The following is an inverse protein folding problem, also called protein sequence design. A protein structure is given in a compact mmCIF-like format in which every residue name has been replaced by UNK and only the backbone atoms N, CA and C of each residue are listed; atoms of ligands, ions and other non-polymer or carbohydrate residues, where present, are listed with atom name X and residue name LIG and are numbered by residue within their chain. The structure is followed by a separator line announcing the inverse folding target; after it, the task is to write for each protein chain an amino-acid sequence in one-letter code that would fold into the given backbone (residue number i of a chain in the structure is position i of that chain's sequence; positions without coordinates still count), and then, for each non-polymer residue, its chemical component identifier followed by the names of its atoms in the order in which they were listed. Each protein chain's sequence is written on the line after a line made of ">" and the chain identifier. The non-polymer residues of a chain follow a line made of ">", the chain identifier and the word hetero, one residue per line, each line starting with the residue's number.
data_IF_294021538108
#
_entry.id   IF_294021538108
#
_cell.length_a   1.000
_cell.length_b   1.000
_cell.length_c   1.000
_cell.angle_alpha   90.00
_cell.angle_beta   90.00
_cell.angle_gamma   90.00
#
_symmetry.space_group_name_H-M   'P 1'
#
loop_
_entity.id
_entity.type
_entity.pdbx_description
1 polymer ?
#
# COMPACT_ATOMS: atom_id res chain seq x y z
N UNK A 1 0.04 32.12 28.08
CA UNK A 1 1.70 31.06 28.29
C UNK A 1 0.79 30.33 26.97
N UNK A 2 1.73 30.37 26.18
CA UNK A 2 1.24 29.63 24.79
C UNK A 2 2.07 28.57 25.26
N UNK A 3 1.26 27.15 25.30
CA UNK A 3 1.87 26.30 25.65
C UNK A 3 2.61 25.70 24.13
N UNK A 4 4.09 25.22 24.20
CA UNK A 4 4.64 24.87 23.24
C UNK A 4 3.85 23.75 22.25
N UNK A 5 3.74 24.37 21.33
CA UNK A 5 2.59 22.93 20.32
C UNK A 5 3.62 21.90 20.39
N UNK A 6 2.67 20.63 20.46
CA UNK A 6 3.26 19.24 20.78
C UNK A 6 4.10 19.36 19.15
N UNK A 7 5.38 19.51 19.11
CA UNK A 7 6.76 18.92 17.72
C UNK A 7 6.08 17.83 17.20
N UNK A 8 5.57 18.39 15.87
CA UNK A 8 5.02 17.10 14.87
C UNK A 8 6.35 15.92 15.05
N UNK A 9 6.08 15.20 15.43
CA UNK A 9 6.62 13.74 15.56
C UNK A 9 7.22 13.17 13.99
N UNK A 10 6.14 13.47 12.86
CA UNK A 10 6.53 13.78 11.46
C UNK A 10 8.10 14.41 11.19
N UNK A 11 8.64 13.76 10.11
CA UNK A 11 9.62 14.02 9.59
C UNK A 11 9.39 13.87 8.38
N UNK A 12 9.80 15.44 7.34
CA UNK A 12 9.99 14.87 5.78
C UNK A 12 11.16 14.60 5.45
N UNK A 13 10.77 13.08 4.84
CA UNK A 13 11.79 12.34 3.68
C UNK A 13 12.22 12.59 2.33
N UNK A 14 11.56 13.39 2.02
CA UNK A 14 11.53 13.97 0.65
C UNK A 14 10.20 14.79 -0.07
N UNK A 15 10.87 15.34 -0.67
CA UNK A 15 10.09 16.07 -1.33
C UNK A 15 9.86 16.47 -3.21
N UNK A 16 8.64 15.73 -3.97
CA UNK A 16 8.36 16.24 -5.08
C UNK A 16 7.89 17.14 -5.51
N UNK A 17 8.28 17.11 -7.18
CA UNK A 17 7.48 18.26 -7.82
C UNK A 17 6.02 17.92 -8.46
N UNK A 18 5.60 16.52 -8.27
CA UNK A 18 4.41 16.35 -9.11
C UNK A 18 3.71 15.29 -7.42
N UNK A 19 2.20 15.25 -7.50
CA UNK A 19 1.90 14.33 -6.78
C UNK A 19 1.92 12.82 -6.67
N UNK A 20 2.79 12.87 -5.58
CA UNK A 20 3.09 11.31 -5.16
C UNK A 20 1.25 10.27 -4.93
N UNK A 21 1.67 9.11 -5.66
CA UNK A 21 0.75 8.38 -6.15
C UNK A 21 0.52 7.08 -5.08
N UNK A 22 1.81 6.81 -4.86
CA UNK A 22 1.68 5.45 -4.30
C UNK A 22 3.22 5.21 -3.71
N UNK A 23 3.43 4.65 -2.85
CA UNK A 23 4.89 3.97 -1.96
C UNK A 23 5.41 2.56 -2.18
N UNK A 24 6.34 1.93 -2.04
CA UNK A 24 6.41 1.00 -1.80
C UNK A 24 8.30 0.45 -1.20
N UNK A 25 8.38 -0.44 -0.36
CA UNK A 25 9.53 -0.69 0.33
C UNK A 25 10.06 -1.77 -0.63
N UNK A 26 11.81 -2.04 -0.45
CA UNK A 26 12.32 -3.42 -0.77
C UNK A 26 12.63 -3.84 0.69
N UNK A 27 11.67 -4.82 1.47
CA UNK A 27 12.12 -4.83 2.71
C UNK A 27 13.23 -5.95 2.93
N UNK A 28 13.65 -6.27 1.73
CA UNK A 28 15.91 -7.15 1.84
C UNK A 28 16.29 -6.06 1.32
N UNK A 29 16.52 -4.45 1.40
CA UNK A 29 17.67 -3.66 1.53
C UNK A 29 17.64 -2.76 2.93
N UNK A 30 18.63 -2.78 3.55
CA UNK A 30 19.14 -2.18 4.80
C UNK A 30 18.77 -0.45 4.60
N UNK A 31 18.47 0.27 5.02
CA UNK A 31 17.82 1.82 5.16
C UNK A 31 17.25 1.97 4.02
N UNK A 32 16.78 3.59 4.36
CA UNK A 32 16.13 4.29 3.17
C UNK A 32 16.73 3.95 1.86
N UNK A 33 18.18 4.90 1.74
CA UNK A 33 18.08 5.03 0.62
C UNK A 33 18.46 4.27 -0.84
N UNK A 34 17.33 3.94 -2.09
CA UNK A 34 17.46 2.70 -2.40
C UNK A 34 17.42 1.48 -2.00
N UNK A 35 15.70 1.68 -1.43
CA UNK A 35 15.07 0.76 -0.37
C UNK A 35 13.14 1.42 -0.48
N UNK A 36 13.43 3.07 -0.60
CA UNK A 36 11.95 3.20 -0.89
C UNK A 36 11.90 3.81 -2.47
N UNK A 37 10.40 3.62 -2.96
CA UNK A 37 10.41 3.54 -4.28
C UNK A 37 8.70 3.92 -3.87
N UNK A 38 8.50 4.80 -5.04
CA UNK A 38 7.26 5.79 -5.14
C UNK A 38 7.02 6.05 -6.73
N UNK A 39 5.47 6.32 -7.03
CA UNK A 39 5.03 6.57 -7.98
C UNK A 39 4.52 8.02 -8.24
N UNK A 40 4.52 8.63 -9.43
CA UNK A 40 3.90 9.66 -9.67
C UNK A 40 2.55 10.07 -10.44
N UNK A 41 1.92 10.97 -10.57
CA UNK A 41 0.61 11.22 -11.30
C UNK A 41 1.38 11.82 -12.46
N UNK A 42 2.29 11.36 -13.21
CA UNK A 42 2.74 12.10 -14.33
C UNK A 42 3.17 11.01 -15.21
N UNK A 43 3.34 9.59 -14.28
CA UNK A 43 3.54 8.34 -15.47
C UNK A 43 4.79 7.87 -14.83
N UNK A 44 5.61 8.71 -13.52
CA UNK A 44 7.30 7.92 -13.47
C UNK A 44 7.23 6.82 -12.61
N UNK A 45 8.09 6.20 -12.65
CA UNK A 45 8.55 5.64 -10.93
C UNK A 45 9.42 5.83 -10.22
N UNK A 46 9.73 6.03 -9.46
CA UNK A 46 10.91 7.05 -8.60
C UNK A 46 11.65 6.19 -7.77
N UNK A 47 12.55 6.31 -7.05
CA UNK A 47 13.08 5.85 -6.17
C UNK A 47 14.21 6.72 -5.66
N UNK A 48 13.83 6.87 -4.26
CA UNK A 48 14.66 7.51 -2.85
C UNK A 48 16.32 7.13 -3.01
N UNK A 49 17.04 8.36 -3.27
CA UNK A 49 18.77 8.37 -3.18
C UNK A 49 18.89 9.27 -2.10
N UNK A 50 19.29 9.16 -0.90
CA UNK A 50 19.51 10.24 0.18
C UNK A 50 17.89 10.54 0.80
N UNK A 51 17.72 11.87 0.08
CA UNK A 51 16.32 12.71 0.35
C UNK A 51 16.19 13.15 -0.78
N UNK A 52 16.09 12.66 -2.18
CA UNK A 52 16.26 13.38 -3.26
C UNK A 52 15.45 12.05 -4.17
N UNK A 53 14.25 12.05 -4.55
CA UNK A 53 13.47 11.27 -5.63
C UNK A 53 14.22 11.19 -6.80
N UNK A 54 14.91 10.73 -7.99
CA UNK A 54 15.23 10.27 -8.97
C UNK A 54 14.36 9.73 -9.77
N UNK A 55 14.30 9.68 -10.88
CA UNK A 55 13.50 9.38 -11.89
C UNK A 55 13.70 8.04 -12.17
N UNK A 56 13.20 6.50 -12.20
CA UNK A 56 14.03 5.29 -12.70
C UNK A 56 13.41 5.06 -14.05
N UNK A 57 11.95 5.42 -14.00
CA UNK A 57 11.37 4.68 -15.50
C UNK A 57 10.00 5.24 -15.59
N UNK A 58 9.86 5.52 -17.10
CA UNK A 58 8.24 6.16 -16.84
C UNK A 58 6.86 5.03 -17.43
N UNK A 59 6.08 5.15 -16.99
CA UNK A 59 5.15 3.87 -17.54
C UNK A 59 4.39 4.32 -18.72
N UNK A 60 4.23 5.86 -18.95
CA UNK A 60 3.51 6.52 -19.70
C UNK A 60 1.66 6.04 -19.64
N UNK A 61 1.57 5.62 -18.43
CA UNK A 61 0.19 5.65 -18.02
C UNK A 61 0.00 6.37 -16.29
N UNK A 62 -0.79 5.88 -15.74
CA UNK A 62 -1.00 6.26 -14.20
C UNK A 62 -0.93 5.40 -13.26
N UNK A 63 0.76 4.90 -12.65
CA UNK A 63 0.48 4.33 -11.77
C UNK A 63 -0.02 4.27 -10.37
N UNK A 64 -0.81 3.68 -9.81
CA UNK A 64 -0.92 4.11 -8.48
C UNK A 64 -1.15 2.87 -7.30
N UNK A 65 -0.44 1.85 -7.76
CA UNK A 65 -0.01 1.03 -6.38
C UNK A 65 1.61 0.44 -7.10
N UNK A 66 2.50 -0.02 -5.95
CA UNK A 66 3.34 -0.35 -6.29
C UNK A 66 3.88 -1.59 -4.97
N UNK A 67 4.36 -2.42 -6.24
CA UNK A 67 4.94 -4.32 -5.22
C UNK A 67 6.32 -3.84 -5.14
N UNK A 68 7.03 -4.54 -4.25
CA UNK A 68 8.39 -4.93 -4.76
C UNK A 68 8.45 -6.22 -4.48
N UNK A 69 9.55 -7.28 -4.79
CA UNK A 69 10.12 -8.19 -4.64
C UNK A 69 11.26 -8.68 -5.22
N UNK A 70 12.24 -8.41 -4.59
CA UNK A 70 13.90 -8.55 -4.74
C UNK A 70 14.26 -10.53 -3.81
N UNK A 71 15.38 -10.58 -4.43
CA UNK A 71 16.13 -12.22 -4.37
C UNK A 71 18.07 -11.43 -4.72
N UNK A 72 18.34 -12.48 -4.12
CA UNK A 72 19.82 -12.20 -4.22
C UNK A 72 20.27 -11.80 -6.25
N UNK A 73 19.21 -12.05 -6.56
CA UNK A 73 19.63 -11.79 -8.43
C UNK A 73 18.72 -10.90 -9.00
N UNK A 74 17.58 -10.72 -8.70
CA UNK A 74 16.69 -9.30 -9.05
C UNK A 74 15.99 -8.72 -7.92
N UNK A 75 15.67 -7.50 -8.78
CA UNK A 75 14.51 -6.74 -7.88
C UNK A 75 13.43 -6.54 -8.95
N UNK A 76 12.29 -7.37 -8.89
CA UNK A 76 11.17 -6.67 -8.91
C UNK A 76 10.48 -5.75 -8.73
N UNK A 77 9.70 -4.73 -9.72
CA UNK A 77 8.58 -3.57 -9.03
C UNK A 77 7.69 -4.01 -9.94
N UNK A 78 6.07 -4.53 -8.72
CA UNK A 78 5.08 -4.53 -9.81
C UNK A 78 4.46 -3.26 -9.77
N UNK A 79 3.61 -2.64 -11.05
CA UNK A 79 2.83 -1.62 -10.88
C UNK A 79 1.46 -2.03 -11.39
N UNK A 80 0.62 -1.58 -10.65
CA UNK A 80 -0.77 -1.14 -10.71
C UNK A 80 -0.92 0.27 -11.43
N UNK A 81 -1.02 -0.09 -12.70
CA UNK A 81 -1.29 0.74 -13.62
C UNK A 81 -2.62 1.08 -14.46
N UNK A 82 -3.76 2.33 -14.23
CA UNK A 82 -5.33 2.21 -13.90
C UNK A 82 -4.76 2.57 -15.62
N UNK A 83 -4.52 3.60 -16.28
CA UNK A 83 -4.56 3.71 -17.85
C UNK A 83 -3.82 2.47 -18.61
N UNK A 84 -2.85 1.73 -17.84
CA UNK A 84 -2.82 0.73 -19.16
C UNK A 84 -4.06 -0.51 -18.48
N UNK A 85 -5.04 -0.61 -17.78
CA UNK A 85 -5.84 -1.93 -17.18
C UNK A 85 -4.52 -2.77 -17.14
N UNK A 86 -4.01 -2.83 -16.15
CA UNK A 86 -2.84 -3.71 -16.18
C UNK A 86 -2.00 -3.76 -14.86
N UNK A 87 -1.21 -4.65 -14.45
CA UNK A 87 -0.36 -5.05 -13.65
C UNK A 87 1.20 -4.82 -14.79
N UNK A 88 1.76 -3.91 -14.66
CA UNK A 88 3.21 -4.24 -15.49
C UNK A 88 4.47 -4.55 -14.18
N UNK A 89 5.27 -5.05 -14.93
CA UNK A 89 6.39 -5.80 -14.14
C UNK A 89 7.67 -4.95 -14.73
N UNK A 90 8.40 -4.10 -14.03
CA UNK A 90 10.07 -3.53 -13.97
C UNK A 90 10.52 -4.18 -13.25
N UNK A 91 11.53 -5.02 -14.32
CA UNK A 91 13.19 -5.62 -13.70
C UNK A 91 13.61 -4.93 -13.94
N UNK A 92 14.71 -4.68 -12.86
CA UNK A 92 15.60 -4.08 -12.67
C UNK A 92 17.18 -4.63 -12.67
N UNK A 93 17.91 -4.04 -14.13
CA UNK A 93 18.89 -4.01 -14.51
C UNK A 93 19.98 -3.96 -14.38
N UNK A 94 21.15 -4.84 -13.42
CA UNK A 94 22.51 -4.37 -12.64
C UNK A 94 23.00 -3.75 -13.77
N UNK A 95 22.91 -3.80 -15.17
CA UNK A 95 23.77 -2.78 -15.77
C UNK A 95 22.89 -2.88 -17.25
N UNK A 96 22.87 -1.88 -17.79
CA UNK A 96 21.88 -1.33 -18.56
C UNK A 96 20.58 -0.91 -18.44
N UNK A 97 19.49 -0.69 -19.54
CA UNK A 97 18.10 -0.17 -19.47
C UNK A 97 17.03 -1.27 -18.24
N UNK A 98 16.63 -0.76 -17.82
CA UNK A 98 15.25 -1.25 -17.06
C UNK A 98 14.50 -1.66 -18.06
N UNK A 99 13.75 -2.94 -17.76
CA UNK A 99 12.51 -3.68 -18.59
C UNK A 99 11.60 -3.39 -17.86
N UNK A 100 10.44 -2.79 -18.76
CA UNK A 100 9.15 -2.38 -18.63
C UNK A 100 7.98 -3.43 -19.60
N UNK A 101 7.34 -4.53 -18.60
CA UNK A 101 6.70 -5.25 -19.86
C UNK A 101 5.15 -5.58 -18.94
N UNK A 102 4.26 -5.63 -19.64
CA UNK A 102 3.43 -6.23 -19.44
C UNK A 102 3.16 -7.33 -18.57
N UNK A 103 2.33 -7.50 -17.30
CA UNK A 103 2.50 -8.90 -16.29
C UNK A 103 1.50 -9.27 -16.61
N UNK A 104 0.06 -8.75 -16.36
CA UNK A 104 -1.21 -9.04 -16.15
C UNK A 104 -2.20 -8.08 -17.02
N UNK A 105 -3.06 -8.07 -18.03
CA UNK A 105 -3.93 -7.42 -18.21
C UNK A 105 -5.34 -7.69 -18.55
N UNK A 106 -5.66 -8.73 -18.48
CA UNK A 106 -6.63 -9.74 -18.94
C UNK A 106 -7.13 -10.91 -17.86
N UNK A 107 -8.50 -10.91 -17.77
CA UNK A 107 -9.07 -12.00 -16.85
C UNK A 107 -10.12 -12.97 -17.87
N UNK A 108 -10.38 -13.96 -17.85
CA UNK A 108 -11.16 -14.42 -18.71
C UNK A 108 -11.83 -13.68 -20.25
N UNK A 109 -10.71 -13.48 -21.29
CA UNK A 109 -10.94 -12.60 -22.48
C UNK A 109 -11.46 -11.66 -21.96
N UNK A 110 -11.55 -11.01 -20.35
CA UNK A 110 -12.23 -9.67 -20.54
C UNK A 110 -10.82 -8.57 -19.80
N UNK A 111 -11.06 -7.29 -20.20
CA UNK A 111 -9.72 -6.21 -20.19
C UNK A 111 -10.12 -6.36 -18.42
N UNK A 112 -8.70 -6.11 -17.56
CA UNK A 112 -8.83 -5.25 -16.47
C UNK A 112 -9.66 -4.22 -16.21
N UNK A 113 -10.74 -3.40 -15.06
CA UNK A 113 -10.72 -2.41 -15.03
C UNK A 113 -10.03 -1.12 -15.12
N UNK A 114 -8.38 -1.37 -14.13
CA UNK A 114 -7.75 -0.65 -13.88
C UNK A 114 -7.76 -0.93 -12.46
N UNK A 115 -6.03 -1.96 -12.61
CA UNK A 115 -5.65 -2.21 -11.38
C UNK A 115 -5.56 -0.86 -10.30
N UNK A 116 -6.25 -1.09 -9.01
CA UNK A 116 -5.80 0.41 -7.93
C UNK A 116 -4.43 0.08 -7.14
N UNK A 117 -4.50 -1.26 -6.45
CA UNK A 117 -3.34 -1.50 -5.48
C UNK A 117 -2.99 -3.06 -5.56
N UNK A 118 -1.44 -3.15 -5.68
CA UNK A 118 -0.83 -4.40 -5.96
C UNK A 118 0.35 -4.46 -4.45
N UNK A 119 -0.22 -5.80 -3.78
CA UNK A 119 1.15 -6.35 -3.06
C UNK A 119 1.61 -7.80 -3.24
N UNK A 120 3.00 -7.67 -3.11
CA UNK A 120 3.56 -8.89 -3.32
C UNK A 120 4.19 -9.74 -1.95
N UNK A 121 3.39 -10.58 -1.63
CA UNK A 121 4.44 -11.75 -0.52
C UNK A 121 5.67 -11.94 -0.52
N UNK A 122 6.72 -11.32 0.37
CA UNK A 122 8.43 -11.11 0.25
C UNK A 122 8.79 -12.54 -0.11
N UNK A 123 8.44 -13.83 0.58
CA UNK A 123 9.04 -14.83 0.60
C UNK A 123 8.42 -16.00 -0.70
N UNK A 124 7.12 -16.12 -0.81
CA UNK A 124 6.45 -16.62 -1.69
C UNK A 124 6.35 -16.04 -3.74
N UNK A 125 6.57 -14.85 -3.50
CA UNK A 125 6.52 -13.90 -4.83
C UNK A 125 5.19 -14.23 -5.09
N UNK A 126 3.82 -14.28 -4.45
CA UNK A 126 2.57 -14.74 -4.57
C UNK A 126 2.21 -12.84 -4.69
N UNK A 127 1.51 -12.80 -5.88
CA UNK A 127 1.09 -11.45 -6.28
C UNK A 127 -0.87 -11.25 -5.72
N UNK A 128 -0.60 -10.18 -5.08
CA UNK A 128 -2.58 -9.90 -5.23
C UNK A 128 -2.47 -8.49 -5.73
N UNK A 129 -3.99 -8.45 -6.68
CA UNK A 129 -3.92 -6.90 -6.50
C UNK A 129 -5.42 -6.99 -6.82
N UNK A 130 -6.22 -5.53 -6.42
CA UNK A 130 -7.68 -4.90 -6.55
C UNK A 130 -7.59 -4.12 -8.02
N UNK A 131 -9.03 -4.66 -8.49
CA UNK A 131 -8.83 -4.27 -10.10
C UNK A 131 -10.31 -3.71 -9.49
N UNK A 132 -10.62 -2.34 -9.70
CA UNK A 132 -11.95 -1.48 -9.25
C UNK A 132 -12.07 -0.07 -10.62
N UNK A 133 -10.72 0.23 -11.65
CA UNK A 133 -10.56 1.11 -12.50
C UNK A 133 -10.35 2.42 -11.76
N UNK A 134 -10.55 3.71 -12.43
CA UNK A 134 -9.89 4.70 -11.74
C UNK A 134 -11.09 5.49 -10.48
N UNK A 135 -10.27 6.08 -9.83
CA UNK A 135 -11.53 6.71 -9.01
C UNK A 135 -12.35 7.88 -9.59
N UNK A 136 -13.84 7.63 -8.90
CA UNK A 136 -15.36 8.13 -9.89
C UNK A 136 -15.48 7.65 -10.71
N UNK A 137 -15.23 6.39 -10.88
CA UNK A 137 -15.61 5.53 -12.01
C UNK A 137 -16.82 4.30 -11.43
N UNK A 138 -16.36 4.17 -10.14
CA UNK A 138 -17.30 3.24 -9.29
C UNK A 138 -18.60 3.58 -9.94
N UNK A 139 -19.37 2.26 -10.16
CA UNK A 139 -20.69 2.38 -10.50
C UNK A 139 -21.66 3.02 -9.38
N UNK A 140 -23.05 4.38 -9.68
CA UNK A 140 -23.36 4.97 -8.72
C UNK A 140 -24.20 3.47 -8.34
N UNK A 141 -24.01 2.41 -8.31
CA UNK A 141 -24.97 1.59 -7.61
C UNK A 141 -24.03 0.27 -7.47
N UNK A 142 -23.46 0.51 -6.28
CA UNK A 142 -22.59 -1.01 -5.53
C UNK A 142 -21.31 -1.38 -5.70
N UNK A 143 -20.52 -2.37 -4.78
CA UNK A 143 -18.93 -2.69 -5.02
C UNK A 143 -19.11 -3.51 -6.33
N UNK A 144 -17.61 -2.41 -7.28
CA UNK A 144 -17.10 -3.52 -8.36
C UNK A 144 -15.75 -3.75 -8.49
N UNK A 145 -15.07 -3.72 -7.34
CA UNK A 145 -13.88 -4.25 -7.61
C UNK A 145 -13.54 -5.95 -7.06
N UNK A 146 -12.89 -6.09 -7.73
CA UNK A 146 -12.20 -7.20 -7.64
C UNK A 146 -10.89 -7.80 -6.66
N UNK A 147 -10.80 -8.73 -6.43
CA UNK A 147 -9.60 -9.48 -5.86
C UNK A 147 -8.86 -10.36 -6.27
N UNK A 148 -7.83 -10.41 -7.17
CA UNK A 148 -7.46 -11.48 -7.85
C UNK A 148 -5.56 -11.88 -7.01
N UNK A 149 -5.46 -12.58 -7.29
CA UNK A 149 -3.68 -13.08 -6.96
C UNK A 149 -3.15 -13.83 -8.11
N UNK A 150 -1.97 -14.06 -8.32
CA UNK A 150 -1.25 -14.50 -9.16
C UNK A 150 0.10 -15.67 -8.30
N UNK A 151 0.15 -16.71 -8.74
CA UNK A 151 0.91 -17.65 -8.21
C UNK A 151 2.57 -17.47 -9.26
N UNK A 152 3.61 -17.19 -8.80
CA UNK A 152 4.79 -16.83 -9.65
C UNK A 152 4.94 -18.51 -10.04
N UNK A 153 4.61 -19.33 -9.50
CA UNK A 153 5.19 -20.56 -10.02
C UNK A 153 3.82 -21.21 -11.03
N UNK A 154 2.63 -20.84 -11.44
CA UNK A 154 2.17 -21.64 -12.28
C UNK A 154 1.84 -20.53 -12.74
N UNK A 155 1.33 -19.50 -12.93
CA UNK A 155 1.58 -18.06 -13.72
C UNK A 155 0.40 -17.99 -13.94
N UNK A 156 -1.06 -18.20 -13.11
CA UNK A 156 -2.56 -18.71 -13.38
C UNK A 156 -2.78 -17.55 -12.75
N UNK A 157 -3.49 -16.27 -13.37
CA UNK A 157 -4.44 -15.50 -12.65
C UNK A 157 -5.57 -16.23 -12.08
N UNK A 158 -6.02 -15.83 -10.31
CA UNK A 158 -7.19 -16.09 -10.15
C UNK A 158 -8.02 -15.36 -9.84
N UNK A 159 -9.34 -15.23 -10.00
CA UNK A 159 -10.19 -14.11 -9.00
C UNK A 159 -10.99 -14.92 -8.13
N UNK A 160 -9.82 -14.36 -6.69
CA UNK A 160 -10.40 -14.38 -5.43
C UNK A 160 -12.09 -13.70 -4.99
N UNK A 161 -12.12 -12.67 -5.31
CA UNK A 161 -13.34 -12.06 -4.59
C UNK A 161 -13.74 -11.74 -6.22
N UNK A 162 -15.04 -11.29 -6.45
CA UNK A 162 -15.39 -11.22 -8.10
C UNK A 162 -16.24 -9.83 -8.04
N UNK A 163 -16.05 -8.48 -8.11
CA UNK A 163 -16.90 -7.33 -8.30
C UNK A 163 -17.88 -7.24 -6.71
N UNK A 164 -17.42 -7.71 -5.84
CA UNK A 164 -18.24 -7.74 -4.52
C UNK A 164 -17.48 -6.56 -3.61
N UNK A 165 -16.37 -6.49 -4.11
CA UNK A 165 -15.51 -5.06 -3.19
C UNK A 165 -15.57 -3.29 -3.44
N UNK A 166 -15.93 -3.04 -2.39
CA UNK A 166 -15.37 -1.12 -2.59
C UNK A 166 -14.21 -1.38 -2.29
N UNK A 167 -13.39 -1.92 -1.92
CA UNK A 167 -11.67 -2.39 -1.98
C UNK A 167 -10.73 -0.61 -2.00
N UNK A 168 -9.74 0.04 -1.67
CA UNK A 168 -8.96 0.68 -1.98
C UNK A 168 -7.60 0.38 -1.54
N UNK A 169 -7.17 -0.79 -1.04
CA UNK A 169 -5.68 -1.84 -1.21
C UNK A 169 -6.09 -2.95 -0.62
N UNK A 170 -5.04 -3.53 -0.88
CA UNK A 170 -4.75 -5.12 -0.30
C UNK A 170 -3.65 -4.79 0.35
N UNK A 171 -2.86 -6.11 1.32
CA UNK A 171 -1.69 -5.85 1.70
C UNK A 171 -1.77 -7.29 2.23
N UNK A 172 -0.40 -7.96 2.70
CA UNK A 172 -0.41 -9.03 2.79
C UNK A 172 0.74 -9.19 3.74
N UNK A 173 0.57 -10.07 5.11
CA UNK A 173 1.21 -10.40 6.14
C UNK A 173 1.99 -11.04 5.92
N UNK A 174 3.37 -11.12 6.92
CA UNK A 174 4.40 -12.45 6.48
C UNK A 174 3.75 -13.86 6.72
N UNK A 175 2.67 -13.72 7.66
CA UNK A 175 1.75 -15.20 7.54
C UNK A 175 1.32 -15.63 6.74
N UNK A 176 1.34 -14.83 5.48
CA UNK A 176 0.01 -14.75 4.45
C UNK A 176 -1.28 -14.69 4.77
N UNK A 177 -1.34 -13.78 5.91
CA UNK A 177 -2.83 -13.30 5.97
C UNK A 177 -2.80 -12.23 4.66
N UNK A 178 -4.07 -11.98 4.06
CA UNK A 178 -4.33 -10.73 3.49
C UNK A 178 -5.84 -9.65 3.87
N UNK A 179 -5.38 -8.85 3.01
CA UNK A 179 -5.63 -7.36 4.40
C UNK A 179 -6.70 -7.04 3.51
N UNK A 180 -7.69 -5.88 3.43
CA UNK A 180 -8.61 -5.41 2.34
C UNK A 180 -8.96 -4.40 2.89
N UNK A 181 -8.29 -3.08 2.76
CA UNK A 181 -9.34 -1.52 2.94
C UNK A 181 -10.36 -1.87 2.40
N UNK A 182 -11.57 -1.68 2.97
CA UNK A 182 -13.08 -1.24 2.14
C UNK A 182 -13.40 0.29 2.68
N UNK A 183 -12.79 1.45 2.07
CA UNK A 183 -13.19 2.39 2.51
C UNK A 183 -14.21 2.95 2.19
N UNK A 184 -15.05 3.01 1.52
CA UNK A 184 -16.85 2.98 1.74
C UNK A 184 -17.99 2.06 2.39
N UNK A 185 -17.00 1.22 2.85
CA UNK A 185 -17.71 0.11 3.87
C UNK A 185 -17.31 0.53 5.15
N UNK A 186 -16.48 1.15 5.33
CA UNK A 186 -15.53 1.96 6.94
C UNK A 186 -15.37 0.01 7.06
N UNK A 187 -14.60 -1.06 6.74
CA UNK A 187 -14.29 -1.88 7.30
C UNK A 187 -12.91 -1.99 6.46
N UNK A 188 -11.79 -3.63 7.35
CA UNK A 188 -10.75 -3.98 6.74
C UNK A 188 -11.29 -5.68 6.95
N UNK A 189 -11.77 -6.09 6.07
CA UNK A 189 -11.41 -7.58 5.54
C UNK A 189 -10.15 -8.46 5.58
N UNK A 190 -10.18 -9.71 6.39
CA UNK A 190 -9.18 -10.93 6.59
C UNK A 190 -9.56 -11.71 5.39
N UNK A 191 -8.39 -12.23 4.29
CA UNK A 191 -8.46 -13.44 3.82
C UNK A 191 -7.42 -14.21 4.53
N UNK A 192 -7.63 -15.30 5.12
CA UNK A 192 -6.57 -16.37 5.13
C UNK A 192 -6.45 -17.74 4.53
N UNK A 193 -5.40 -17.68 3.92
CA UNK A 193 -4.75 -18.94 3.10
C UNK A 193 -5.77 -20.09 3.84
N UNK A 194 -6.21 -21.09 3.12
CA UNK A 194 -6.28 -22.61 3.52
C UNK A 194 -4.86 -23.26 3.01
N UNK A 195 -4.85 -24.95 3.32
CA UNK A 195 -4.03 -25.75 3.27
C UNK A 195 -3.31 -25.63 2.08
N UNK A 196 -4.21 -25.40 1.06
CA UNK A 196 -3.53 -25.56 -0.79
C UNK A 196 -3.81 -24.29 -1.00
N UNK A 197 -3.31 -22.80 -0.82
CA UNK A 197 -2.87 -21.59 -1.14
C UNK A 197 -3.84 -21.10 -2.26
N UNK A 198 -5.23 -21.99 -2.69
CA UNK A 198 -5.92 -21.46 -3.76
C UNK A 198 -7.60 -21.34 -2.92
N UNK A 199 -7.36 -21.82 -1.87
CA UNK A 199 -9.03 -21.72 -0.96
C UNK A 199 -8.64 -20.19 -0.12
N UNK A 200 -9.50 -19.37 0.00
CA UNK A 200 -8.97 -18.50 0.52
C UNK A 200 -10.58 -17.96 1.56
N UNK A 201 -10.62 -17.68 2.63
CA UNK A 201 -11.69 -17.30 3.49
C UNK A 201 -11.68 -16.20 3.73
N UNK A 202 -12.67 -15.20 3.30
CA UNK A 202 -12.85 -14.02 3.46
C UNK A 202 -13.31 -14.00 4.79
N UNK A 203 -13.48 -12.75 5.75
CA UNK A 203 -14.34 -12.10 6.86
C UNK A 203 -14.22 -10.77 6.86
N UNK A 204 -15.04 -10.25 7.62
CA UNK A 204 -14.61 -9.00 8.02
C UNK A 204 -14.03 -8.93 9.23
N UNK A 205 -12.91 -8.32 9.24
CA UNK A 205 -11.64 -8.62 10.59
C UNK A 205 -11.93 -6.92 11.53
N UNK A 206 -11.92 -6.06 10.92
CA UNK A 206 -12.70 -4.88 12.01
C UNK A 206 -13.51 -4.19 11.11
N UNK A 207 -14.95 -4.14 11.63
CA UNK A 207 -15.47 -2.93 11.22
C UNK A 207 -15.15 -1.42 12.25
N UNK A 208 -14.78 -0.29 11.64
CA UNK A 208 -14.56 1.15 11.68
C UNK A 208 -15.38 1.77 12.39
N UNK A 209 -15.34 3.17 13.44
CA UNK A 209 -16.35 3.80 13.72
C UNK A 209 -16.47 4.71 12.83
N UNK A 210 -17.41 6.06 13.02
CA UNK A 210 -17.20 6.97 12.03
C UNK A 210 -18.10 7.06 10.40
N UNK A 211 -17.22 8.18 10.09
CA UNK A 211 -17.79 8.07 8.66
C UNK A 211 -16.49 7.78 7.85
N UNK A 212 -15.19 8.26 8.11
CA UNK A 212 -13.91 7.74 7.67
C UNK A 212 -13.47 6.21 7.51
N UNK A 213 -13.46 6.25 5.90
CA UNK A 213 -12.60 4.95 5.70
C UNK A 213 -11.66 4.42 5.63
N UNK A 214 -10.96 3.31 5.61
CA UNK A 214 -9.80 3.35 5.49
C UNK A 214 -8.79 3.21 3.87
N UNK A 215 -8.07 4.00 3.67
CA UNK A 215 -7.65 4.36 2.28
C UNK A 215 -6.88 3.82 1.91
N UNK A 216 -5.40 3.41 2.88
CA UNK A 216 -4.67 2.31 2.41
C UNK A 216 -3.92 1.53 4.06
N UNK A 217 -3.36 0.55 3.29
CA UNK A 217 -2.87 -0.51 4.91
C UNK A 217 -1.66 -0.60 4.52
N UNK A 218 -0.86 -1.49 5.74
CA UNK A 218 0.78 -2.00 5.76
C UNK A 218 0.90 -2.73 6.74
N UNK A 219 1.33 -3.86 6.58
CA UNK A 219 2.05 -4.73 7.49
C UNK A 219 2.88 -4.01 8.27
N UNK A 220 3.32 -4.53 9.87
CA UNK A 220 4.36 -3.73 10.38
C UNK A 220 4.58 -4.73 11.63
N UNK A 221 5.68 -4.00 12.16
CA UNK A 221 6.04 -4.87 13.47
C UNK A 221 6.73 -3.90 14.25
N UNK A 222 6.41 -4.29 15.47
CA UNK A 222 6.38 -3.63 16.63
C UNK A 222 7.92 -4.22 17.76
N UNK A 223 9.48 -4.15 17.53
CA UNK A 223 10.01 -4.60 18.47
C UNK A 223 9.29 -4.75 20.17
N UNK A 224 9.25 -5.91 20.72
CA UNK A 224 8.55 -5.74 22.11
C UNK A 224 10.03 -5.99 22.73
N UNK A 225 9.64 -6.58 24.41
CA UNK A 225 10.62 -7.01 25.24
C UNK A 225 10.36 -8.55 25.02
N UNK A 226 9.09 -9.21 24.52
CA UNK A 226 8.31 -10.58 24.31
C UNK A 226 8.64 -10.76 22.81
N UNK A 227 9.50 -10.29 22.15
CA UNK A 227 9.81 -10.23 21.10
C UNK A 227 8.80 -9.13 19.50
N UNK A 228 9.11 -9.79 18.53
CA UNK A 228 8.46 -8.56 17.50
C UNK A 228 6.65 -9.13 17.41
N UNK A 229 6.19 -7.81 17.66
CA UNK A 229 4.58 -7.94 17.72
C UNK A 229 4.08 -7.71 16.21
N UNK A 230 3.64 -7.88 15.56
CA UNK A 230 2.82 -8.15 13.94
C UNK A 230 1.56 -6.96 13.90
N UNK A 231 1.57 -6.12 13.49
CA UNK A 231 0.49 -4.91 13.59
C UNK A 231 0.01 -4.64 11.88
N UNK A 232 -0.87 -4.16 12.24
CA UNK A 232 -1.36 -3.30 10.75
C UNK A 232 -1.57 -2.08 10.94
N UNK A 233 -0.85 -1.30 10.15
CA UNK A 233 -1.06 0.47 10.13
C UNK A 233 -2.31 0.81 8.91
N UNK A 234 -3.52 1.39 9.27
CA UNK A 234 -4.21 1.80 8.56
C UNK A 234 -4.03 3.49 8.49
N UNK A 235 -4.21 3.70 7.44
CA UNK A 235 -4.37 5.14 7.27
C UNK A 235 -6.24 5.43 6.99
N UNK A 236 -6.57 5.87 7.76
CA UNK A 236 -8.10 6.74 7.61
C UNK A 236 -8.26 8.41 7.07
N UNK A 237 -8.58 8.46 6.60
CA UNK A 237 -9.21 9.83 5.54
C UNK A 237 -10.68 10.19 5.89
N UNK A 238 -10.65 11.26 6.82
CA UNK A 238 -12.04 11.69 6.81
C UNK A 238 -12.49 12.97 5.83
N UNK A 239 -13.11 12.41 4.80
CA UNK A 239 -13.47 13.64 3.54
C UNK A 239 -14.20 14.39 4.34
N UNK A 240 -15.36 14.59 4.71
CA UNK A 240 -15.94 15.44 5.73
C UNK A 240 -15.01 16.56 6.52
N UNK A 241 -13.86 16.63 7.16
CA UNK A 241 -12.96 17.28 7.66
C UNK A 241 -11.91 17.44 7.24
N UNK A 242 -11.77 16.77 6.51
CA UNK A 242 -10.06 16.63 5.35
C UNK A 242 -9.11 16.38 6.19
N UNK A 243 -9.54 15.81 7.33
CA UNK A 243 -8.35 15.21 7.87
C UNK A 243 -7.98 13.90 8.17
N UNK A 244 -6.85 13.74 8.05
CA UNK A 244 -5.88 11.72 8.42
C UNK A 244 -5.61 11.36 9.41
N UNK A 245 -5.02 10.33 10.13
CA UNK A 245 -4.88 9.66 10.97
C UNK A 245 -4.53 8.72 10.17
N UNK A 246 -3.36 7.77 11.08
CA UNK A 246 -2.77 6.42 11.34
C UNK A 246 -3.38 5.65 12.00
N UNK A 247 -4.08 4.95 12.41
CA UNK A 247 -4.70 4.05 13.46
C UNK A 247 -3.77 2.68 13.40
N UNK A 248 -3.06 1.85 14.67
CA UNK A 248 -2.37 1.02 14.46
C UNK A 248 -3.06 -0.04 15.24
N UNK A 249 -3.51 -0.85 14.49
CA UNK A 249 -4.45 -2.27 15.22
C UNK A 249 -3.43 -3.43 15.33
N UNK A 250 -3.65 -3.88 16.37
CA UNK A 250 -2.89 -5.17 16.79
C UNK A 250 -3.61 -6.81 15.54
N UNK A 251 -3.21 -7.78 15.53
CA UNK A 251 -3.86 -9.27 15.49
C UNK A 251 -5.19 -9.42 16.17
N UNK A 252 -5.23 -9.25 17.18
CA UNK A 252 -6.83 -8.89 17.56
C UNK A 252 -7.82 -8.33 17.70
N UNK A 253 -7.93 -7.34 16.26
CA UNK A 253 -7.93 -5.94 15.96
C UNK A 253 -8.37 -4.64 17.15
N UNK A 254 -7.50 -4.67 18.25
CA UNK A 254 -7.48 -3.66 19.05
C UNK A 254 -6.92 -2.62 19.12
N UNK A 255 -7.47 -1.23 18.88
CA UNK A 255 -6.15 -0.25 18.86
C UNK A 255 -5.28 0.51 19.71
N UNK A 256 -3.92 0.09 19.39
CA UNK A 256 -2.90 0.22 19.95
C UNK A 256 -2.03 1.54 20.04
N UNK A 257 -2.78 2.13 18.84
CA UNK A 257 -1.97 3.63 18.24
C UNK A 257 -3.10 4.67 17.48
N UNK A 258 -3.13 5.53 17.95
CA UNK A 258 -2.88 6.75 17.19
C UNK A 258 -2.04 7.74 16.51
N UNK A 259 -1.76 8.46 15.32
CA UNK A 259 -1.41 9.64 15.04
C UNK A 259 -2.41 10.34 14.34
N UNK A 260 -2.57 11.29 14.72
CA UNK A 260 -3.20 12.02 13.42
C UNK A 260 -1.93 12.82 12.21
N UNK A 261 -1.83 12.76 11.30
CA UNK A 261 -1.16 13.61 10.20
C UNK A 261 -1.03 14.26 10.08
N UNK A 262 0.25 15.56 9.54
CA UNK A 262 0.21 17.28 9.30
C UNK A 262 -1.37 17.78 8.61
N UNK A 263 -1.42 18.69 9.09
CA UNK A 263 -2.93 19.12 8.34
C UNK A 263 -2.72 19.60 6.92
N UNK A 264 -4.16 19.36 6.18
CA UNK A 264 -4.13 19.53 4.65
C UNK A 264 -3.50 18.35 3.94
N UNK A 265 -2.72 17.22 4.59
CA UNK A 265 -3.00 16.05 3.89
C UNK A 265 -3.51 14.94 3.23
N UNK A 266 -3.53 15.51 1.79
CA UNK A 266 -4.27 14.01 0.89
C UNK A 266 -3.46 12.98 1.41
N UNK A 267 -3.43 11.92 1.90
CA UNK A 267 -2.79 10.50 2.06
C UNK A 267 -3.36 9.64 0.97
N UNK A 268 -2.40 9.14 0.39
CA UNK A 268 -3.08 8.29 -0.75
C UNK A 268 -2.32 6.94 -0.70
N UNK A 269 -1.18 6.60 0.31
CA UNK A 269 -0.81 5.37 -0.08
C UNK A 269 0.19 5.47 1.39
N UNK A 270 0.61 4.55 1.91
CA UNK A 270 1.30 4.16 3.14
C UNK A 270 2.68 2.31 2.56
N UNK A 271 3.30 2.67 3.18
CA UNK A 271 4.43 1.73 3.66
C UNK A 271 5.17 1.39 5.05
N UNK A 272 5.31 0.38 5.60
CA UNK A 272 6.33 -0.29 6.53
C UNK A 272 7.60 -0.22 6.63
N UNK A 273 8.90 0.47 7.10
CA UNK A 273 10.21 -0.60 6.62
C UNK A 273 11.05 0.29 8.06
N UNK A 274 11.56 -0.94 8.40
CA UNK A 274 12.33 -0.90 9.97
C UNK A 274 12.01 -0.17 10.79
N UNK A 275 10.77 -0.45 11.37
CA UNK A 275 9.92 0.33 12.22
C UNK A 275 9.54 1.36 12.06
N UNK A 276 9.75 2.50 10.90
CA UNK A 276 9.00 3.72 10.07
C UNK A 276 8.08 3.82 9.65
N UNK A 277 6.81 3.98 9.67
CA UNK A 277 6.10 4.49 8.80
C UNK A 277 6.42 5.40 7.62
N UNK A 278 6.16 5.43 6.58
CA UNK A 278 5.99 6.38 5.33
C UNK A 278 4.72 6.35 4.91
N UNK A 279 4.18 7.46 4.79
CA UNK A 279 2.61 7.88 4.12
C UNK A 279 3.61 9.14 2.94
N UNK A 280 2.44 9.09 1.67
CA UNK A 280 2.53 10.14 1.18
C UNK A 280 1.47 10.74 1.82
N UNK A 281 2.14 12.57 2.31
CA UNK A 281 1.11 13.63 2.59
C UNK A 281 1.62 14.94 2.10
N UNK A 282 1.17 16.11 2.35
CA UNK A 282 1.24 17.56 2.28
C UNK A 282 0.30 18.00 1.60
N UNK A 283 0.07 19.63 1.39
CA UNK A 283 -1.08 20.03 0.73
C UNK A 283 -1.40 19.72 -0.66
N UNK A 284 -0.22 19.22 -1.31
CA UNK A 284 -0.32 18.59 -3.17
C UNK A 284 0.21 17.10 -3.26
N UNK A 285 0.51 16.11 -2.16
CA UNK A 285 0.37 14.98 -2.01
C UNK A 285 2.08 14.71 -2.45
N UNK A 286 2.80 15.42 -2.14
CA UNK A 286 4.26 15.40 -2.92
C UNK A 286 5.24 15.52 -1.62
N UNK A 287 4.79 15.38 -0.25
CA UNK A 287 5.78 14.99 0.30
C UNK A 287 5.63 13.24 0.81
N UNK A 288 6.92 12.48 0.90
CA UNK A 288 7.39 11.52 1.90
C UNK A 288 7.70 11.80 3.50
N UNK A 289 6.74 11.63 4.15
CA UNK A 289 6.61 12.00 5.73
C UNK A 289 6.81 10.84 6.18
N UNK A 290 7.73 10.74 7.20
CA UNK A 290 8.11 9.65 8.29
C UNK A 290 7.54 9.71 9.13
N UNK A 291 6.98 8.48 10.04
CA UNK A 291 7.26 8.28 11.60
C UNK A 291 7.75 7.36 12.27
N UNK A 292 8.75 7.30 13.02
CA UNK A 292 8.70 5.13 13.89
C UNK A 292 7.33 5.21 14.41
N UNK A 293 7.16 3.75 14.44
CA UNK A 293 6.27 3.24 14.33
C UNK A 293 5.82 2.88 16.40
N UNK A 294 7.04 2.91 16.82
CA UNK A 294 6.78 3.06 18.50
C UNK A 294 6.47 4.48 18.69
N UNK A 295 6.78 5.33 18.49
CA UNK A 295 6.07 7.08 18.48
C UNK A 295 4.56 6.87 18.30
N UNK A 296 3.92 5.69 17.67
CA UNK A 296 2.08 6.24 17.80
C UNK A 296 1.43 5.28 18.59
N UNK A 297 2.79 4.81 19.64
CA UNK A 297 1.96 3.59 20.51
C UNK A 297 1.26 4.38 21.68
N UNK A 298 0.10 4.42 21.65
CA UNK A 298 -0.31 5.03 23.10
C UNK A 298 -0.40 3.66 24.06
N UNK A 299 0.69 3.83 24.73
CA UNK A 299 0.98 3.24 26.35
C UNK A 299 -0.27 3.79 27.31
N UNK A 300 -1.30 3.65 27.29
CA UNK A 300 -2.30 3.71 28.40
C UNK A 300 -1.29 3.61 29.76
N UNK A 301 -0.76 4.49 30.40
CA UNK A 301 -0.21 4.59 32.02
C UNK A 301 -1.29 4.14 33.22
#
# INVERSE_FOLDING_TARGET
>A
MDSPSPQSIWRTVAQHTKQITALAVDSKKEGLSGALYAADSTSAILFLQGNVLHELKKTNGQPVGLSIVSDERQTIIFVADVAHQAILHLELANHGEHNLTTFVDEYEQSSLLGPCSVTCHPDTGMLFFVDRGPAGAAPLFGPNASLFGVSKDEGILRCMIRSHLTASCVAVMPDRSLFIAEGPANRIIRGIPGERDVQVSFTVWKQLEGSSGPRAIAPGVIPTELGDMPVLVVLIVDEPTESAYLLLLDMETQPIGRVDLPADSECTSLCVHEGNVFVVGGDDRNLILSCPLADMIEMDE
#
